data_IF_549906707959
#
_entry.id   IF_549906707959
#
_cell.length_a   1.000
_cell.length_b   1.000
_cell.length_c   1.000
_cell.angle_alpha   90.00
_cell.angle_beta   90.00
_cell.angle_gamma   90.00
#
_symmetry.space_group_name_H-M   'P 1'
#
loop_
_entity.id
_entity.type
_entity.pdbx_description
1 polymer ?
#
# COMPACT_ATOMS: atom_id res chain seq x y z
N UNK A 1 -79.14 -48.36 -44.68
CA UNK A 1 -78.03 -48.84 -44.95
C UNK A 1 -76.53 -47.73 -45.49
N UNK A 2 -75.71 -48.13 -44.65
CA UNK A 2 -74.17 -47.38 -45.00
C UNK A 2 -73.83 -46.09 -45.87
N UNK A 3 -73.57 -44.90 -45.63
CA UNK A 3 -72.11 -44.95 -45.05
C UNK A 3 -71.56 -43.34 -44.64
N UNK A 4 -71.04 -43.05 -43.55
CA UNK A 4 -70.74 -42.04 -42.69
C UNK A 4 -69.54 -41.90 -43.14
N UNK A 5 -68.59 -41.08 -43.20
CA UNK A 5 -67.19 -40.38 -42.48
C UNK A 5 -66.76 -38.98 -43.64
N UNK A 6 -66.71 -37.94 -43.26
CA UNK A 6 -65.85 -37.11 -42.53
C UNK A 6 -64.25 -36.61 -43.06
N UNK A 7 -64.67 -35.74 -43.75
CA UNK A 7 -63.46 -34.28 -43.93
C UNK A 7 -62.41 -34.15 -43.17
N UNK A 8 -61.54 -34.37 -43.20
CA UNK A 8 -60.35 -33.91 -42.17
C UNK A 8 -60.01 -32.58 -42.28
N UNK A 9 -60.41 -31.92 -41.81
CA UNK A 9 -59.89 -30.70 -41.78
C UNK A 9 -58.26 -30.22 -41.57
N UNK A 10 -57.62 -30.42 -42.06
CA UNK A 10 -55.58 -30.45 -41.00
C UNK A 10 -55.98 -29.29 -40.90
N UNK A 11 -56.17 -28.80 -39.18
CA UNK A 11 -55.86 -27.42 -38.70
C UNK A 11 -54.38 -27.79 -38.69
N UNK A 12 -53.13 -27.05 -39.32
CA UNK A 12 -52.08 -26.98 -38.87
C UNK A 12 -51.45 -25.59 -37.81
N UNK A 13 -51.59 -26.08 -36.49
CA UNK A 13 -50.99 -25.19 -35.66
C UNK A 13 -49.54 -24.65 -35.96
N UNK A 14 -49.50 -23.82 -35.98
CA UNK A 14 -47.84 -23.09 -35.95
C UNK A 14 -48.00 -22.73 -34.88
N UNK A 15 -47.63 -23.25 -33.82
CA UNK A 15 -46.31 -23.37 -32.75
C UNK A 15 -45.41 -22.61 -33.14
N UNK A 16 -45.65 -21.64 -32.61
CA UNK A 16 -44.95 -20.36 -32.58
C UNK A 16 -43.43 -20.82 -30.94
N UNK A 17 -42.80 -21.69 -31.41
CA UNK A 17 -41.78 -21.79 -30.16
C UNK A 17 -41.08 -20.52 -30.40
N UNK A 18 -41.47 -19.69 -29.27
CA UNK A 18 -40.65 -18.47 -28.98
C UNK A 18 -39.26 -19.36 -28.01
N UNK A 19 -38.33 -18.83 -29.17
CA UNK A 19 -37.13 -19.40 -28.55
C UNK A 19 -37.17 -18.32 -27.63
N UNK A 20 -36.80 -18.29 -26.48
CA UNK A 20 -36.11 -17.45 -25.09
C UNK A 20 -34.72 -17.73 -25.73
N UNK A 21 -33.84 -17.04 -26.27
CA UNK A 21 -32.45 -16.78 -26.26
C UNK A 21 -32.21 -16.54 -25.36
N UNK A 22 -31.79 -17.93 -24.32
CA UNK A 22 -31.27 -17.42 -22.86
C UNK A 22 -30.08 -16.38 -22.93
N UNK A 23 -30.19 -15.02 -22.59
CA UNK A 23 -29.02 -14.50 -22.56
C UNK A 23 -27.86 -15.19 -21.67
N UNK A 24 -27.23 -15.73 -22.63
CA UNK A 24 -25.76 -16.65 -22.13
C UNK A 24 -25.06 -15.95 -21.58
N UNK A 25 -25.03 -16.01 -19.85
CA UNK A 25 -24.13 -15.85 -18.91
C UNK A 25 -22.90 -16.23 -18.91
N UNK A 26 -21.66 -15.84 -19.66
CA UNK A 26 -20.21 -16.08 -19.87
C UNK A 26 -19.73 -15.48 -18.32
N UNK A 27 -18.76 -16.80 -18.07
CA UNK A 27 -17.94 -16.73 -16.96
C UNK A 27 -16.55 -16.54 -17.02
N UNK A 28 -15.71 -16.37 -16.06
CA UNK A 28 -13.93 -15.99 -16.04
C UNK A 28 -13.86 -16.98 -14.40
N UNK A 29 -13.32 -18.11 -14.70
CA UNK A 29 -12.68 -18.42 -13.33
C UNK A 29 -11.50 -17.66 -12.34
N UNK A 30 -11.97 -17.11 -11.53
CA UNK A 30 -10.68 -15.92 -10.40
C UNK A 30 -9.74 -17.03 -9.55
N UNK A 31 -8.22 -17.01 -9.78
CA UNK A 31 -7.48 -17.75 -8.67
C UNK A 31 -6.94 -16.68 -7.70
N UNK A 32 -6.88 -17.02 -6.41
CA UNK A 32 -6.34 -15.52 -5.68
C UNK A 32 -4.87 -16.73 -5.48
N UNK A 33 -3.66 -15.81 -5.39
CA UNK A 33 -2.39 -16.22 -5.76
C UNK A 33 -2.13 -15.90 -3.95
N UNK A 34 -2.72 -16.76 -3.22
CA UNK A 34 -2.36 -16.81 -1.55
C UNK A 34 -1.43 -17.44 -1.04
N UNK A 35 0.16 -16.71 -1.25
CA UNK A 35 1.02 -16.72 -0.01
C UNK A 35 0.93 -16.86 0.78
N UNK A 36 0.15 -15.94 1.45
CA UNK A 36 0.56 -15.45 3.01
C UNK A 36 -0.51 -15.93 4.03
N UNK A 37 -1.80 -16.41 3.45
CA UNK A 37 -2.34 -17.37 4.03
C UNK A 37 -3.23 -16.55 5.53
N UNK A 38 -3.37 -15.54 4.86
CA UNK A 38 -4.14 -13.93 5.65
C UNK A 38 -5.41 -14.26 6.29
N UNK A 39 -5.32 -14.53 7.57
CA UNK A 39 -6.93 -15.01 8.12
C UNK A 39 -7.99 -14.00 7.90
N UNK A 40 -9.02 -13.87 7.62
CA UNK A 40 -10.62 -13.10 7.47
C UNK A 40 -10.63 -12.37 6.11
N UNK A 41 -11.39 -11.45 6.06
CA UNK A 41 -11.08 -10.97 5.28
C UNK A 41 -10.31 -10.13 4.45
N UNK A 42 -9.85 -9.73 3.56
CA UNK A 42 -8.73 -9.17 2.65
C UNK A 42 -8.84 -8.64 1.15
N UNK A 43 -8.47 -7.28 0.90
CA UNK A 43 -8.66 -6.51 -0.09
C UNK A 43 -8.47 -7.56 -1.52
N UNK A 44 -9.17 -7.87 -2.21
CA UNK A 44 -8.98 -8.79 -3.62
C UNK A 44 -9.30 -7.90 -5.09
N UNK A 45 -8.19 -7.55 -5.23
CA UNK A 45 -8.07 -6.57 -6.54
C UNK A 45 -7.46 -7.26 -7.50
N UNK A 46 -8.01 -7.33 -9.00
CA UNK A 46 -7.86 -7.91 -9.88
C UNK A 46 -8.30 -7.54 -11.54
N UNK A 47 -7.64 -7.49 -12.14
CA UNK A 47 -7.88 -7.06 -13.77
C UNK A 47 -8.42 -8.24 -14.73
N UNK A 48 -9.67 -8.04 -14.92
CA UNK A 48 -10.64 -8.68 -15.67
C UNK A 48 -10.68 -8.39 -17.25
N UNK A 49 -9.99 -9.46 -18.05
CA UNK A 49 -10.33 -9.12 -19.70
C UNK A 49 -11.74 -10.16 -19.97
N UNK A 50 -12.05 -8.80 -20.63
CA UNK A 50 -13.27 -9.31 -21.66
C UNK A 50 -12.77 -9.17 -23.62
N UNK A 51 -13.53 -10.19 -23.94
CA UNK A 51 -13.80 -10.20 -25.64
C UNK A 51 -14.64 -9.01 -25.80
N UNK A 52 -14.01 -9.29 -27.17
CA UNK A 52 -15.12 -7.77 -27.87
C UNK A 52 -16.22 -7.91 -27.90
N UNK A 53 -17.18 -6.88 -27.60
CA UNK A 53 -18.43 -6.70 -27.63
C UNK A 53 -19.14 -8.05 -26.66
N UNK A 54 -18.48 -8.20 -25.82
CA UNK A 54 -19.11 -9.25 -24.65
C UNK A 54 -19.80 -8.56 -23.78
N UNK A 55 -19.51 -7.23 -23.02
CA UNK A 55 -19.50 -6.49 -22.31
C UNK A 55 -19.56 -4.71 -22.00
N UNK A 56 -20.37 -4.51 -22.04
CA UNK A 56 -20.58 -2.96 -22.69
C UNK A 56 -21.04 -2.46 -21.27
N UNK A 57 -21.60 -2.47 -20.38
CA UNK A 57 -21.65 -2.06 -18.72
C UNK A 57 -21.22 -2.43 -18.04
N UNK A 58 -20.55 -2.09 -16.92
CA UNK A 58 -19.65 -2.50 -15.92
C UNK A 58 -20.54 -3.33 -15.13
N UNK A 59 -21.71 -2.55 -14.74
CA UNK A 59 -23.22 -3.20 -14.21
C UNK A 59 -23.61 -4.70 -14.81
N UNK A 60 -23.23 -5.43 -15.87
CA UNK A 60 -23.37 -6.73 -15.99
C UNK A 60 -22.06 -7.47 -15.63
N UNK A 61 -20.88 -7.21 -14.77
CA UNK A 61 -20.17 -8.19 -14.70
C UNK A 61 -20.44 -8.20 -13.03
N UNK A 62 -20.45 -9.20 -12.60
CA UNK A 62 -21.10 -9.67 -10.80
C UNK A 62 -19.48 -10.55 -10.47
N UNK A 63 -18.95 -10.90 -9.10
CA UNK A 63 -18.32 -11.93 -8.37
C UNK A 63 -19.07 -12.34 -7.57
N UNK A 64 -18.87 -13.89 -8.22
CA UNK A 64 -19.85 -15.19 -7.10
C UNK A 64 -18.49 -15.97 -6.76
N UNK A 65 -19.29 -16.79 -5.57
CA UNK A 65 -18.16 -17.66 -4.87
C UNK A 65 -18.24 -18.63 -5.19
N UNK A 66 -17.45 -19.91 -4.79
CA UNK A 66 -17.55 -21.40 -5.19
C UNK A 66 -19.34 -22.42 -4.86
N UNK A 67 -20.03 -21.18 -3.75
CA UNK A 67 -21.55 -21.61 -4.07
C UNK A 67 -22.12 -21.04 -5.00
N UNK A 68 -21.86 -20.06 -5.42
CA UNK A 68 -23.04 -19.25 -6.35
C UNK A 68 -23.25 -18.10 -6.00
N UNK A 69 -22.77 -18.05 -4.43
CA UNK A 69 -23.69 -16.80 -4.09
C UNK A 69 -22.83 -15.11 -4.74
N UNK A 70 -23.35 -14.33 -4.97
CA UNK A 70 -22.86 -13.01 -5.08
C UNK A 70 -21.83 -12.57 -3.73
N UNK A 71 -21.02 -12.20 -4.32
CA UNK A 71 -19.51 -11.05 -3.63
C UNK A 71 -20.14 -9.61 -3.80
N UNK A 72 -20.39 -9.19 -3.15
CA UNK A 72 -20.50 -7.75 -2.74
C UNK A 72 -18.79 -6.87 -3.73
N UNK A 73 -19.63 -6.59 -5.22
CA UNK A 73 -18.13 -5.92 -6.14
C UNK A 73 -18.26 -4.47 -6.46
N UNK A 74 -17.12 -4.27 -6.44
CA UNK A 74 -16.86 -2.70 -7.30
C UNK A 74 -16.03 -3.33 -8.61
N UNK A 75 -16.61 -2.80 -10.10
CA UNK A 75 -16.08 -2.83 -11.13
C UNK A 75 -15.87 -1.59 -11.62
N UNK A 76 -14.89 -1.54 -12.34
CA UNK A 76 -14.05 -0.15 -12.78
C UNK A 76 -13.38 -0.31 -13.98
N UNK A 77 -14.02 0.37 -15.32
CA UNK A 77 -14.00 0.09 -16.50
C UNK A 77 -12.33 0.83 -16.27
N UNK A 78 -11.07 -0.17 -16.79
CA UNK A 78 -9.85 0.30 -17.04
C UNK A 78 -9.60 0.91 -18.58
N UNK A 79 -10.26 -0.21 -19.26
CA UNK A 79 -9.85 -0.16 -20.83
C UNK A 79 -11.17 -0.30 -21.92
N UNK A 80 -11.58 0.06 -23.18
CA UNK A 80 -12.18 -0.34 -23.78
C UNK A 80 -11.61 -0.46 -25.43
N UNK A 81 -12.40 -1.08 -26.20
CA UNK A 81 -12.87 -1.28 -27.20
C UNK A 81 -13.29 -0.25 -28.37
N UNK A 82 -12.52 -0.18 -29.23
CA UNK A 82 -13.04 1.27 -30.44
C UNK A 82 -14.78 0.86 -30.52
N UNK A 83 -15.45 -0.12 -30.31
CA UNK A 83 -17.10 0.00 -30.49
C UNK A 83 -16.96 0.09 -28.98
N UNK A 84 -16.61 0.33 -28.09
CA UNK A 84 -17.23 0.80 -26.80
C UNK A 84 -17.18 -0.18 -25.63
N UNK A 85 -17.18 -1.51 -26.20
CA UNK A 85 -17.32 -2.82 -25.39
C UNK A 85 -15.97 -2.72 -24.67
N UNK A 86 -16.21 -3.14 -22.80
CA UNK A 86 -14.91 -3.28 -22.06
C UNK A 86 -14.36 -4.30 -22.55
N UNK A 87 -13.00 -3.91 -23.01
CA UNK A 87 -11.53 -4.53 -22.84
C UNK A 87 -11.13 -5.26 -21.64
N UNK A 88 -10.84 -4.20 -20.84
CA UNK A 88 -10.58 -4.60 -19.50
C UNK A 88 -11.21 -3.91 -18.27
N UNK A 89 -11.65 -4.37 -17.15
CA UNK A 89 -12.00 -4.33 -15.69
C UNK A 89 -11.59 -4.30 -14.65
N UNK A 90 -11.34 -3.55 -13.67
CA UNK A 90 -10.70 -3.72 -12.31
C UNK A 90 -11.93 -4.14 -11.48
N UNK A 91 -11.85 -5.81 -10.94
CA UNK A 91 -12.62 -5.71 -9.40
C UNK A 91 -11.98 -5.63 -8.26
N UNK A 92 -12.42 -5.14 -7.41
CA UNK A 92 -12.56 -5.34 -5.96
C UNK A 92 -13.42 -5.32 -5.35
N UNK A 93 -13.33 -6.30 -4.67
CA UNK A 93 -13.90 -6.34 -3.06
C UNK A 93 -13.06 -7.09 -1.90
N UNK A 94 -14.19 -7.13 -0.78
CA UNK A 94 -13.11 -8.12 0.35
C UNK A 94 -13.93 -9.46 0.25
N UNK A 95 -12.67 -10.30 0.84
CA UNK A 95 -12.99 -11.45 0.70
C UNK A 95 -11.78 -12.30 1.58
N UNK A 96 -12.35 -13.86 1.82
CA UNK A 96 -11.16 -14.97 1.59
C UNK A 96 -10.04 -14.96 0.87
N UNK A 97 -8.89 -15.08 1.31
CA UNK A 97 -7.64 -15.26 0.35
C UNK A 97 -7.35 -17.01 -0.06
N UNK A 98 -8.48 -18.00 0.72
CA UNK A 98 -8.47 -19.10 0.16
C UNK A 98 -9.45 -19.22 -0.99
N UNK A 99 -10.65 -17.92 -0.92
CA UNK A 99 -11.42 -18.87 -0.98
C UNK A 99 -11.68 -18.86 -2.85
N UNK A 100 -12.35 -19.54 -3.96
CA UNK A 100 -12.43 -19.69 -4.99
C UNK A 100 -13.41 -18.74 -5.47
N UNK A 101 -13.16 -17.96 -6.42
CA UNK A 101 -14.05 -17.08 -7.13
C UNK A 101 -14.43 -17.73 -8.53
N UNK A 102 -15.65 -16.41 -9.51
CA UNK A 102 -15.55 -16.06 -10.28
C UNK A 102 -16.62 -15.42 -10.92
N UNK A 103 -16.34 -14.50 -12.13
CA UNK A 103 -16.76 -13.10 -12.76
C UNK A 103 -17.92 -14.05 -13.59
N UNK A 104 -19.28 -13.69 -13.34
CA UNK A 104 -20.02 -13.86 -14.46
C UNK A 104 -20.24 -12.75 -15.07
N UNK A 105 -20.38 -12.93 -16.11
CA UNK A 105 -20.71 -11.33 -17.42
C UNK A 105 -21.48 -11.92 -18.57
N UNK A 106 -22.17 -11.03 -18.71
CA UNK A 106 -23.30 -10.50 -19.91
C UNK A 106 -24.30 -9.90 -20.06
N UNK A 107 -25.44 -9.88 -20.89
CA UNK A 107 -26.45 -8.90 -21.16
C UNK A 107 -27.62 -9.67 -20.05
N UNK A 108 -27.59 -10.66 -19.47
CA UNK A 108 -28.28 -11.21 -18.43
C UNK A 108 -27.61 -10.72 -17.02
N UNK A 109 -26.72 -10.72 -16.91
CA UNK A 109 -26.12 -10.19 -15.41
C UNK A 109 -26.79 -8.88 -15.33
N UNK A 110 -26.68 -9.02 -13.82
CA UNK A 110 -27.02 -7.80 -13.05
C UNK A 110 -25.97 -8.05 -11.71
N UNK A 111 -24.99 -6.85 -11.00
CA UNK A 111 -24.42 -7.05 -10.36
C UNK A 111 -25.74 -5.97 -9.15
N UNK A 112 -25.32 -6.60 -8.06
CA UNK A 112 -26.21 -5.83 -6.56
C UNK A 112 -25.07 -4.74 -6.53
N UNK A 113 -25.75 -4.23 -5.04
CA UNK A 113 -25.49 -2.90 -4.68
C UNK A 113 -24.28 -2.86 -4.25
N UNK A 114 -23.26 -2.72 -3.74
CA UNK A 114 -21.79 -2.80 -2.93
C UNK A 114 -21.76 -1.38 -1.66
N UNK A 115 -22.02 -1.44 -0.79
CA UNK A 115 -22.02 -0.58 0.85
C UNK A 115 -20.99 -0.73 1.28
N UNK A 116 -20.52 0.02 1.79
CA UNK A 116 -19.11 -0.14 2.55
C UNK A 116 -18.60 1.09 3.07
N UNK A 117 -17.16 2.13 2.07
CA UNK A 117 -16.94 3.58 2.35
C UNK A 117 -17.60 4.39 2.09
N UNK A 118 -17.87 5.29 3.32
CA UNK A 118 -18.34 6.40 2.50
C UNK A 118 -17.29 7.40 2.69
N UNK A 119 -17.46 8.41 1.43
CA UNK A 119 -16.65 9.03 1.15
C UNK A 119 -17.11 10.88 1.20
N UNK A 120 -17.04 11.79 2.31
CA UNK A 120 -17.55 13.33 1.93
C UNK A 120 -16.15 14.30 1.44
N UNK A 121 -16.83 15.22 0.55
CA UNK A 121 -15.70 16.08 0.39
C UNK A 121 -16.40 17.07 0.87
N UNK A 122 -15.68 17.84 1.95
CA UNK A 122 -16.18 19.34 2.75
C UNK A 122 -15.51 20.16 2.99
N UNK A 123 -15.12 21.84 2.96
CA UNK A 123 -14.18 22.14 3.12
C UNK A 123 -12.74 22.29 2.94
N UNK A 124 -12.58 22.00 1.65
CA UNK A 124 -11.41 21.37 0.93
C UNK A 124 -11.01 20.23 1.99
N UNK A 125 -11.36 19.34 2.39
CA UNK A 125 -11.10 17.96 3.04
C UNK A 125 -11.49 16.69 2.59
N UNK A 126 -11.37 15.54 2.64
CA UNK A 126 -11.92 14.54 2.47
C UNK A 126 -12.06 13.69 3.43
N UNK A 127 -13.11 13.39 3.68
CA UNK A 127 -13.40 12.38 5.13
C UNK A 127 -13.52 10.88 4.54
N UNK A 128 -12.81 9.59 4.95
CA UNK A 128 -13.15 8.37 4.51
C UNK A 128 -13.44 7.58 5.63
N UNK A 129 -14.63 7.17 5.09
CA UNK A 129 -15.27 6.06 6.37
C UNK A 129 -15.42 5.07 6.25
N UNK A 130 -14.63 3.89 6.59
CA UNK A 130 -14.82 2.76 5.98
C UNK A 130 -15.40 1.74 6.73
N UNK A 131 -16.33 2.06 8.19
CA UNK A 131 -16.89 1.15 9.16
C UNK A 131 -15.77 1.21 9.93
N UNK A 132 -14.10 0.26 9.79
CA UNK A 132 -13.27 0.00 11.03
C UNK A 132 -12.86 1.25 11.24
N UNK A 133 -12.36 2.38 10.74
CA UNK A 133 -11.55 3.43 10.71
C UNK A 133 -11.84 5.20 9.86
N UNK A 134 -12.13 6.16 10.65
CA UNK A 134 -12.16 7.22 10.11
C UNK A 134 -11.01 7.88 9.43
N UNK A 135 -10.52 8.04 8.51
CA UNK A 135 -9.52 9.24 8.21
C UNK A 135 -9.66 11.01 7.57
N UNK A 136 -9.10 11.24 7.57
CA UNK A 136 -9.18 12.98 6.87
C UNK A 136 -8.04 12.94 6.14
N UNK A 137 -8.25 13.24 5.33
CA UNK A 137 -6.78 14.03 4.04
C UNK A 137 -7.30 15.26 4.13
N UNK A 138 -5.99 16.32 3.55
CA UNK A 138 -6.64 17.66 3.30
C UNK A 138 -5.28 17.69 2.46
N UNK A 139 -5.63 19.03 1.70
CA UNK A 139 -4.39 20.33 1.33
C UNK A 139 -3.11 20.41 2.10
N UNK A 140 -3.44 20.30 3.49
CA UNK A 140 -2.26 20.60 4.68
C UNK A 140 -1.52 20.22 4.85
N UNK A 141 -1.26 18.50 4.10
CA UNK A 141 -0.43 17.54 4.28
C UNK A 141 -0.23 16.03 3.50
N UNK A 142 0.45 16.11 3.22
CA UNK A 142 1.22 14.69 1.60
C UNK A 142 0.71 13.58 2.41
N UNK A 143 0.59 12.89 3.70
CA UNK A 143 -0.33 11.83 4.07
C UNK A 143 -1.78 12.00 4.85
N UNK A 144 -2.15 10.81 5.64
CA UNK A 144 -3.19 11.10 6.22
C UNK A 144 -3.36 12.14 7.76
N UNK A 145 -4.10 13.33 7.62
CA UNK A 145 -4.38 14.50 7.99
C UNK A 145 -4.55 13.84 9.61
N UNK A 146 -5.42 12.44 9.60
CA UNK A 146 -5.92 12.22 10.98
C UNK A 146 -6.82 10.53 10.36
N UNK A 147 -6.71 10.01 11.89
CA UNK A 147 -7.45 8.80 11.98
C UNK A 147 -7.57 8.33 13.38
N UNK A 148 -8.97 7.93 13.31
CA UNK A 148 -10.10 7.40 14.61
C UNK A 148 -10.23 6.07 14.24
N UNK A 149 -10.16 5.01 15.26
CA UNK A 149 -10.59 3.41 14.98
C UNK A 149 -11.84 3.84 15.37
N UNK A 150 -12.78 3.22 14.70
CA UNK A 150 -14.19 2.82 15.03
C UNK A 150 -14.79 1.58 15.52
N UNK A 151 -15.29 1.33 16.50
CA UNK A 151 -15.76 -0.07 16.65
C UNK A 151 -16.22 0.43 18.00
N UNK A 152 -16.47 -0.16 19.50
CA UNK A 152 -17.26 -0.46 20.47
C UNK A 152 -16.81 0.50 21.32
N UNK A 153 -15.78 1.53 21.15
CA UNK A 153 -15.06 2.54 21.36
C UNK A 153 -14.67 3.37 20.46
N UNK A 154 -14.25 4.70 20.02
CA UNK A 154 -13.93 5.56 19.63
C UNK A 154 -12.90 6.12 19.62
N UNK A 155 -11.96 5.40 19.26
CA UNK A 155 -10.71 6.04 19.61
C UNK A 155 -9.43 6.65 18.78
N UNK A 156 -9.41 8.23 18.71
CA UNK A 156 -8.15 8.89 18.16
C UNK A 156 -6.95 8.29 18.24
N UNK A 157 -6.32 8.02 16.53
CA UNK A 157 -4.84 7.29 17.02
C UNK A 157 -4.03 8.66 16.34
N UNK A 158 -3.76 9.50 15.47
CA UNK A 158 -3.50 10.77 15.49
C UNK A 158 -4.49 12.15 14.91
N UNK A 159 -3.84 13.02 15.01
CA UNK A 159 -4.35 14.40 14.15
C UNK A 159 -3.55 15.35 13.65
N UNK A 160 -3.72 16.52 13.26
CA UNK A 160 -3.45 17.30 12.02
C UNK A 160 -2.02 17.22 12.15
N UNK A 161 -0.90 17.77 11.72
CA UNK A 161 0.29 17.61 11.95
C UNK A 161 1.12 16.11 12.83
N UNK A 162 0.46 15.40 13.26
CA UNK A 162 0.90 14.24 13.86
C UNK A 162 1.77 13.09 12.80
N UNK A 163 1.37 13.63 11.78
CA UNK A 163 2.01 12.11 10.92
C UNK A 163 2.48 13.01 9.82
N UNK A 164 3.77 13.25 9.13
CA UNK A 164 4.68 13.93 8.33
C UNK A 164 5.54 13.07 7.44
N UNK A 165 5.69 13.62 6.55
CA UNK A 165 6.67 13.04 5.11
C UNK A 165 8.20 14.17 5.73
N UNK A 166 9.43 13.75 5.70
CA UNK A 166 10.07 14.96 5.95
C UNK A 166 11.21 14.22 5.30
N UNK A 167 12.06 15.30 5.38
CA UNK A 167 13.73 14.87 3.89
C UNK A 167 14.95 15.88 5.18
N UNK A 168 15.58 15.17 5.35
CA UNK A 168 17.33 16.20 5.49
C UNK A 168 18.21 16.05 4.76
N UNK A 169 18.41 17.26 4.24
CA UNK A 169 19.52 17.24 3.33
C UNK A 169 20.71 17.43 3.68
N UNK A 170 21.79 17.93 2.49
CA UNK A 170 23.04 17.77 2.87
C UNK A 170 23.91 18.96 4.07
N UNK A 171 23.08 19.79 3.96
CA UNK A 171 23.26 21.03 4.39
C UNK A 171 22.45 20.65 5.94
N UNK A 172 21.68 20.04 6.33
CA UNK A 172 21.07 20.00 7.80
C UNK A 172 19.89 20.21 7.78
N UNK A 173 19.26 21.24 6.65
CA UNK A 173 17.99 21.76 6.47
C UNK A 173 16.85 21.08 6.64
N UNK A 174 16.50 20.67 7.63
CA UNK A 174 14.78 19.54 7.74
C UNK A 174 13.97 20.13 6.65
N UNK A 175 13.03 19.84 5.86
CA UNK A 175 12.50 19.89 4.74
C UNK A 175 11.12 18.95 4.94
N UNK A 176 9.72 19.63 5.18
CA UNK A 176 8.53 18.68 5.58
C UNK A 176 7.45 18.94 4.15
N UNK A 177 6.91 17.93 4.04
CA UNK A 177 6.01 18.05 2.78
C UNK A 177 3.88 18.50 3.27
N UNK A 178 4.20 19.84 3.74
CA UNK A 178 2.74 20.45 4.39
C UNK A 178 3.12 21.20 4.71
N UNK A 179 1.94 22.12 5.01
CA UNK A 179 1.35 23.43 5.35
C UNK A 179 0.97 23.85 3.94
N UNK A 180 1.23 25.39 4.27
CA UNK A 180 0.64 26.20 2.91
C UNK A 180 1.83 26.02 1.59
N UNK A 181 2.91 26.35 2.30
CA UNK A 181 4.17 26.50 1.13
C UNK A 181 4.34 25.45 0.89
N UNK A 182 3.74 23.98 1.29
CA UNK A 182 4.06 23.19 0.38
C UNK A 182 3.56 22.50 -0.91
N UNK A 183 2.27 23.67 -1.37
CA UNK A 183 1.35 23.66 -2.70
C UNK A 183 0.70 22.40 -2.70
N UNK A 184 0.27 21.86 -1.70
CA UNK A 184 -0.32 20.27 -2.08
C UNK A 184 -1.65 20.45 -2.62
N UNK A 185 -1.93 19.55 -3.71
CA UNK A 185 -2.63 19.19 -4.44
C UNK A 185 -3.51 17.60 -3.44
N UNK A 186 -5.10 17.79 -3.65
CA UNK A 186 -5.64 16.52 -3.23
C UNK A 186 -6.66 16.49 -4.50
N UNK A 187 -6.22 14.68 -4.83
CA UNK A 187 -7.21 14.39 -5.91
C UNK A 187 -7.59 13.37 -5.77
N UNK A 188 -9.25 13.42 -5.33
CA UNK A 188 -9.59 11.90 -5.66
C UNK A 188 -9.56 11.18 -6.64
N UNK A 189 -8.53 9.94 -6.40
CA UNK A 189 -8.96 9.00 -7.62
C UNK A 189 -9.54 8.12 -7.75
N UNK A 190 -10.29 7.33 -6.88
CA UNK A 190 -11.47 6.34 -6.80
C UNK A 190 -12.22 6.74 -5.23
N UNK A 191 -13.47 6.76 -5.28
CA UNK A 191 -14.46 7.04 -4.47
C UNK A 191 -15.23 6.03 -5.05
N UNK A 192 -14.92 5.21 -4.42
CA UNK A 192 -15.59 3.44 -4.86
C UNK A 192 -16.18 2.76 -3.05
N UNK A 193 -17.48 2.21 -3.15
CA UNK A 193 -17.53 2.00 -1.90
C UNK A 193 -17.40 0.89 -1.07
N UNK A 194 -16.06 0.12 -1.82
CA UNK A 194 -15.56 -0.86 -1.26
C UNK A 194 -13.57 -0.66 -1.42
N UNK A 195 -13.58 0.26 -2.39
CA UNK A 195 -12.28 0.60 -2.00
C UNK A 195 -12.43 2.27 -3.15
N UNK A 196 -11.55 3.20 -1.96
CA UNK A 196 -11.45 4.07 -2.09
C UNK A 196 -9.64 4.80 -2.53
N UNK A 197 -9.48 5.29 -3.13
CA UNK A 197 -7.95 5.50 -3.54
C UNK A 197 -7.52 7.24 -3.71
N UNK A 198 -7.43 8.46 -3.05
CA UNK A 198 -6.60 9.22 -2.51
C UNK A 198 -5.30 9.70 -3.37
N UNK A 199 -4.71 10.99 -3.92
CA UNK A 199 -3.88 11.20 -4.27
C UNK A 199 -3.64 12.70 -3.72
N UNK A 200 -1.92 12.73 -3.20
CA UNK A 200 -1.33 14.08 -2.73
C UNK A 200 -0.26 14.19 -3.31
N UNK A 201 -0.02 15.33 -3.39
CA UNK A 201 1.15 15.98 -4.23
C UNK A 201 1.53 17.62 -4.05
N UNK A 202 2.73 17.38 -3.58
CA UNK A 202 3.38 18.78 -3.00
C UNK A 202 4.72 18.89 -2.80
N UNK A 203 5.32 19.73 -2.10
CA UNK A 203 6.96 20.41 -2.15
C UNK A 203 7.16 19.89 -0.68
N UNK A 204 8.69 19.18 -0.47
CA UNK A 204 9.17 19.23 0.47
C UNK A 204 9.59 20.84 0.97
N UNK A 205 9.33 21.36 1.80
CA UNK A 205 9.96 22.84 1.46
C UNK A 205 10.92 23.01 2.91
N UNK A 206 11.70 23.29 3.27
CA UNK A 206 12.79 24.04 4.72
C UNK A 206 11.68 24.62 5.23
N UNK A 207 12.25 24.92 6.68
CA UNK A 207 11.60 26.34 7.80
C UNK A 207 11.68 28.20 6.88
N UNK A 208 12.63 27.94 5.97
CA UNK A 208 13.05 28.88 5.27
C UNK A 208 12.48 29.21 4.24
N UNK A 209 11.53 28.14 3.96
CA UNK A 209 10.91 27.97 2.75
C UNK A 209 11.13 28.26 0.97
N UNK A 210 12.18 27.23 1.30
CA UNK A 210 12.64 27.11 0.45
C UNK A 210 12.18 25.34 -0.44
N UNK A 211 12.10 24.99 -1.08
CA UNK A 211 11.20 23.86 -2.09
C UNK A 211 12.89 22.71 -2.46
N UNK A 212 12.83 21.86 -2.18
CA UNK A 212 14.16 20.90 -2.15
C UNK A 212 13.67 19.74 -2.80
N UNK A 213 12.65 19.02 -2.85
CA UNK A 213 11.63 17.89 -3.56
C UNK A 213 10.58 18.28 -3.85
N UNK A 214 10.02 17.45 -4.40
CA UNK A 214 8.39 16.65 -4.42
C UNK A 214 8.15 15.66 -3.83
N UNK A 215 7.02 15.54 -3.34
CA UNK A 215 6.44 14.27 -2.45
C UNK A 215 4.85 13.70 -3.50
N UNK A 216 4.88 12.70 -3.88
CA UNK A 216 3.88 12.20 -4.20
C UNK A 216 3.04 11.10 -2.92
N UNK A 217 1.96 11.07 -2.70
CA UNK A 217 1.18 9.86 -2.17
C UNK A 217 0.11 9.84 -2.71
N UNK A 218 -0.05 8.16 -2.67
CA UNK A 218 -1.89 7.61 -3.19
C UNK A 218 -1.96 6.89 -1.64
N UNK A 219 -2.82 6.80 -1.66
CA UNK A 219 -3.36 6.40 0.10
C UNK A 219 -4.83 6.00 -0.70
N UNK A 220 -4.61 4.42 -0.22
CA UNK A 220 -6.19 3.63 -0.38
C UNK A 220 -6.75 3.08 0.37
N UNK A 221 -7.52 3.01 0.91
CA UNK A 221 -8.77 2.44 1.56
C UNK A 221 -9.93 1.13 1.41
N UNK A 222 -10.13 0.58 2.38
CA UNK A 222 -10.70 -0.30 1.84
C UNK A 222 -11.80 -0.73 2.79
N UNK A 223 -13.11 -0.89 2.13
CA UNK A 223 -14.16 -1.11 3.28
C UNK A 223 -14.19 -2.09 4.37
N UNK A 224 -14.48 -2.02 5.47
CA UNK A 224 -14.22 -2.33 6.80
C UNK A 224 -12.93 -2.89 7.34
N UNK A 225 -11.62 -2.12 6.68
CA UNK A 225 -10.77 -2.13 7.33
C UNK A 225 -9.91 -0.76 7.50
N UNK A 226 -9.47 -0.88 8.87
CA UNK A 226 -8.83 0.45 9.49
C UNK A 226 -7.54 0.25 8.60
N UNK A 227 -7.21 -0.13 7.96
CA UNK A 227 -5.39 -0.43 6.74
C UNK A 227 -5.74 0.34 6.03
N UNK A 228 -4.58 1.06 5.80
CA UNK A 228 -4.09 2.22 5.38
C UNK A 228 -3.32 1.69 3.91
N UNK A 229 -2.85 1.61 2.57
CA UNK A 229 -2.03 1.57 1.75
C UNK A 229 -1.11 2.99 1.46
N UNK A 230 -0.25 3.28 1.43
CA UNK A 230 0.20 4.36 1.09
C UNK A 230 1.50 4.34 0.30
N UNK A 231 1.15 4.65 -0.95
CA UNK A 231 2.40 4.50 -1.94
C UNK A 231 3.44 5.99 -2.07
N UNK A 232 4.49 5.73 -1.12
CA UNK A 232 5.04 7.22 -1.00
C UNK A 232 6.39 7.28 -2.09
N UNK A 233 6.27 8.82 -3.12
CA UNK A 233 7.55 8.92 -4.43
C UNK A 233 7.85 10.15 -3.62
N UNK A 234 9.41 10.26 -3.48
CA UNK A 234 10.15 11.11 -3.37
C UNK A 234 10.50 11.43 -5.29
N UNK A 235 10.35 12.75 -5.41
CA UNK A 235 11.13 12.94 -6.73
C UNK A 235 12.10 13.91 -6.62
N UNK A 236 13.28 13.96 -6.97
CA UNK A 236 14.83 14.89 -7.17
C UNK A 236 14.06 15.62 -8.01
N UNK A 237 13.98 17.31 -7.42
CA UNK A 237 13.68 18.56 -8.50
C UNK A 237 15.72 19.41 -8.69
N UNK A 238 16.10 19.21 -7.70
CA UNK A 238 17.31 19.87 -7.44
C UNK A 238 18.19 19.07 -8.64
N UNK A 239 19.66 19.89 -9.02
CA UNK A 239 20.98 19.31 -9.15
C UNK A 239 21.73 18.52 -8.05
N UNK A 240 21.38 16.93 -7.51
CA UNK A 240 21.74 15.96 -6.76
C UNK A 240 23.35 16.74 -6.90
N UNK A 241 24.31 16.74 -7.38
CA UNK A 241 25.54 17.12 -7.40
C UNK A 241 25.73 18.30 -6.28
N UNK A 242 24.32 19.04 -6.06
CA UNK A 242 24.38 20.40 -4.97
C UNK A 242 23.53 19.97 -3.81
N UNK A 243 22.32 19.24 -4.11
CA UNK A 243 21.49 19.08 -2.93
C UNK A 243 21.31 17.55 -3.38
N UNK A 244 21.82 16.79 -2.01
CA UNK A 244 21.56 15.46 -1.81
C UNK A 244 21.05 15.27 -0.24
N UNK A 245 20.29 13.77 -0.21
CA UNK A 245 19.69 13.71 1.31
C UNK A 245 20.62 12.67 1.80
N UNK A 246 20.25 13.41 3.50
CA UNK A 246 20.57 12.64 4.37
C UNK A 246 19.99 11.58 5.18
N UNK A 247 18.73 11.78 5.30
CA UNK A 247 18.08 11.32 5.58
C UNK A 247 16.19 11.43 5.44
N UNK A 248 15.50 10.87 4.88
CA UNK A 248 14.20 10.96 4.26
C UNK A 248 13.50 9.93 5.35
N UNK A 249 12.50 10.04 5.66
CA UNK A 249 11.17 9.21 5.94
C UNK A 249 9.51 9.89 6.04
N UNK A 250 8.86 8.93 7.22
CA UNK A 250 7.62 9.50 7.48
C UNK A 250 7.65 9.25 9.10
N UNK A 251 7.07 10.05 9.52
CA UNK A 251 6.88 10.10 11.39
C UNK A 251 5.50 9.73 11.20
N UNK A 252 4.92 9.36 12.58
CA UNK A 252 3.78 9.10 12.70
C UNK A 252 3.46 8.97 14.48
N UNK A 253 3.31 10.00 14.92
CA UNK A 253 3.28 10.27 16.62
C UNK A 253 1.49 9.54 16.47
N UNK A 254 1.59 8.78 17.86
CA UNK A 254 0.31 8.85 18.28
C UNK A 254 0.22 8.89 19.40
N UNK A 255 -1.49 9.41 19.47
CA UNK A 255 -2.20 9.36 20.68
C UNK A 255 -2.33 8.34 21.43
N UNK A 256 -1.44 7.87 21.78
CA UNK A 256 -1.15 6.35 22.97
C UNK A 256 -1.35 7.13 24.18
N UNK A 257 -1.72 6.07 24.87
CA UNK A 257 -1.08 6.74 26.60
C UNK A 257 -0.76 4.52 27.51
N UNK A 258 -0.46 5.60 28.72
CA UNK A 258 0.04 3.61 29.05
C UNK A 258 1.24 3.37 28.89
N UNK A 259 1.85 1.66 28.95
CA UNK A 259 2.78 1.76 28.85
C UNK A 259 3.42 1.40 27.25
N UNK A 260 4.26 1.77 26.65
CA UNK A 260 4.48 1.62 25.69
C UNK A 260 5.49 0.65 25.14
N UNK A 261 4.92 -0.69 24.27
CA UNK A 261 5.52 -1.38 23.96
C UNK A 261 6.04 -1.87 22.66
N UNK A 262 7.20 -1.78 22.01
CA UNK A 262 7.27 -2.06 20.48
C UNK A 262 7.80 -3.27 20.00
N UNK A 263 7.39 -3.87 19.20
CA UNK A 263 7.55 -5.10 18.54
C UNK A 263 8.41 -5.08 17.35
N UNK A 264 9.29 -5.45 16.97
CA UNK A 264 9.96 -5.68 15.31
C UNK A 264 9.86 -7.37 15.21
N UNK A 265 9.50 -7.31 13.86
CA UNK A 265 9.89 -8.56 12.81
C UNK A 265 11.43 -8.58 12.67
N UNK A 266 12.04 -9.61 13.67
CA UNK A 266 13.68 -9.97 13.39
C UNK A 266 14.25 -11.14 12.58
N UNK A 267 13.27 -11.62 11.42
CA UNK A 267 13.28 -12.22 10.61
C UNK A 267 12.55 -12.16 9.39
N UNK A 268 13.21 -12.50 8.05
CA UNK A 268 13.09 -12.30 7.35
C UNK A 268 12.06 -13.75 6.74
N UNK A 269 11.10 -14.02 7.04
CA UNK A 269 10.40 -15.58 7.19
C UNK A 269 8.47 -15.44 7.25
N UNK A 270 8.04 -13.88 7.55
CA UNK A 270 7.00 -13.62 8.00
C UNK A 270 6.39 -15.15 8.80
N UNK A 271 7.07 -15.34 9.93
CA UNK A 271 6.50 -15.95 10.84
C UNK A 271 6.10 -15.19 12.67
N UNK A 272 6.36 -15.42 13.72
CA UNK A 272 6.05 -15.20 14.92
C UNK A 272 7.59 -14.75 15.70
N UNK A 273 8.80 -15.02 14.59
CA UNK A 273 10.23 -14.38 15.15
C UNK A 273 10.31 -12.91 15.37
N UNK A 274 10.05 -12.36 16.28
CA UNK A 274 9.63 -11.15 16.82
C UNK A 274 10.80 -10.69 18.46
N UNK A 275 11.26 -9.45 18.52
CA UNK A 275 11.96 -8.98 19.29
C UNK A 275 11.08 -8.14 19.94
N UNK A 276 10.90 -8.04 21.28
CA UNK A 276 9.95 -6.93 21.75
C UNK A 276 10.51 -6.15 23.24
N UNK A 277 10.14 -5.17 23.34
CA UNK A 277 10.86 -3.97 23.99
C UNK A 277 9.76 -3.27 24.80
N UNK A 278 9.82 -2.85 26.30
CA UNK A 278 8.85 -2.14 26.79
C UNK A 278 9.52 -0.87 26.62
N UNK A 279 9.17 0.12 26.54
CA UNK A 279 9.49 1.33 26.48
C UNK A 279 9.37 2.60 27.76
N UNK A 280 10.69 3.17 27.67
CA UNK A 280 10.34 4.35 29.18
C UNK A 280 10.28 5.58 27.92
N UNK A 281 10.00 7.04 28.71
CA UNK A 281 10.16 8.53 28.02
C UNK A 281 11.96 8.53 28.09
N UNK A 282 11.86 9.12 26.76
CA UNK A 282 13.41 9.22 26.20
C UNK A 282 13.73 7.92 25.46
N UNK A 283 13.22 6.62 25.65
CA UNK A 283 13.74 5.70 24.94
C UNK A 283 13.32 5.75 23.44
N UNK A 284 14.20 4.63 22.46
CA UNK A 284 13.92 4.22 20.85
C UNK A 284 14.25 3.09 21.10
N UNK A 285 13.47 2.04 20.18
CA UNK A 285 14.01 1.01 19.70
C UNK A 285 14.27 1.16 18.37
N UNK A 286 14.78 0.87 17.32
CA UNK A 286 15.68 1.04 16.13
C UNK A 286 16.01 -0.07 15.27
N UNK A 287 15.36 -0.48 14.86
CA UNK A 287 15.66 -2.19 13.69
C UNK A 287 16.67 -0.78 12.18
N UNK A 288 17.59 -1.28 11.70
CA UNK A 288 17.89 -1.08 10.30
C UNK A 288 18.58 -2.42 10.03
N UNK A 289 17.81 -2.16 8.16
CA UNK A 289 18.98 -2.91 7.27
C UNK A 289 19.89 -1.48 7.02
N UNK A 290 21.35 -2.16 7.07
CA UNK A 290 22.43 -0.85 6.17
C UNK A 290 22.83 -1.77 5.43
N UNK A 291 23.04 -2.65 5.50
CA UNK A 291 23.60 -3.89 3.87
C UNK A 291 22.60 -5.24 3.49
N UNK A 292 22.49 -5.30 2.44
CA UNK A 292 21.95 -6.32 1.66
C UNK A 292 22.89 -6.69 0.56
N UNK A 293 22.43 -8.01 -0.50
CA UNK A 293 23.24 -8.24 -1.45
C UNK A 293 23.19 -7.30 -2.78
N UNK A 294 23.88 -6.91 -2.93
CA UNK A 294 23.65 -5.89 -4.04
C UNK A 294 25.11 -5.84 -4.70
N UNK A 295 25.21 -5.47 -6.28
CA UNK A 295 26.24 -5.29 -7.11
C UNK A 295 27.28 -6.42 -6.72
N UNK A 296 27.19 -7.75 -7.10
CA UNK A 296 27.93 -8.51 -6.87
C UNK A 296 28.50 -9.02 -5.44
N UNK A 297 28.56 -7.91 -4.30
CA UNK A 297 28.11 -8.21 -2.85
C UNK A 297 27.42 -9.26 -2.41
N UNK A 298 27.97 -10.01 -1.28
CA UNK A 298 26.86 -11.14 -0.64
C UNK A 298 26.57 -10.83 0.48
N UNK A 299 27.42 -9.89 1.24
CA UNK A 299 27.08 -8.92 2.59
C UNK A 299 25.79 -8.67 2.90
N UNK A 300 25.40 -8.84 4.35
CA UNK A 300 23.99 -8.69 4.49
C UNK A 300 23.87 -8.46 6.18
N UNK A 301 23.27 -7.29 6.48
CA UNK A 301 23.59 -7.00 8.17
C UNK A 301 22.20 -6.12 8.32
N UNK A 302 21.77 -6.77 9.62
CA UNK A 302 20.79 -5.91 10.43
C UNK A 302 21.15 -5.22 11.43
N UNK A 303 20.74 -4.26 12.32
CA UNK A 303 21.06 -4.36 13.82
C UNK A 303 19.49 -4.34 14.13
N UNK A 304 19.24 -4.15 15.81
CA UNK A 304 17.94 -3.70 16.42
C UNK A 304 18.89 -3.09 17.41
N UNK A 305 18.51 -1.54 18.20
CA UNK A 305 18.97 -1.24 19.25
C UNK A 305 18.18 -0.67 20.20
N UNK A 306 18.25 -0.58 20.94
CA UNK A 306 17.61 0.06 22.14
C UNK A 306 17.99 1.27 22.61
N UNK A 307 17.93 2.64 21.76
CA UNK A 307 18.94 4.32 22.38
C UNK A 307 18.04 4.57 23.54
N UNK A 308 19.02 4.88 24.86
CA UNK A 308 18.49 5.53 26.05
C UNK A 308 19.87 6.51 26.61
N UNK A 309 19.46 7.91 26.81
CA UNK A 309 20.66 8.71 27.00
C UNK A 309 21.82 9.01 26.65
N UNK A 310 21.35 9.41 25.25
CA UNK A 310 22.99 8.97 23.86
C UNK A 310 23.54 7.73 23.85
N UNK A 311 22.99 6.25 24.54
CA UNK A 311 23.80 5.09 24.54
C UNK A 311 22.93 4.20 23.37
N UNK A 312 23.44 3.50 22.83
CA UNK A 312 22.81 2.51 22.39
C UNK A 312 22.95 1.21 22.61
N UNK A 313 22.24 -0.04 23.21
CA UNK A 313 22.24 -1.20 23.72
C UNK A 313 21.74 -1.88 22.16
N UNK A 314 22.42 -3.01 21.80
CA UNK A 314 22.47 -3.82 20.54
C UNK A 314 21.03 -4.80 21.70
N UNK A 315 20.05 -5.27 20.29
CA UNK A 315 19.15 -6.38 21.05
C UNK A 315 19.19 -7.11 19.88
N UNK A 316 19.16 -7.30 18.70
CA UNK A 316 19.15 -8.46 18.09
C UNK A 316 20.52 -7.62 16.81
N UNK A 317 20.80 -8.50 16.09
CA UNK A 317 21.64 -8.60 14.80
C UNK A 317 21.25 -9.61 13.99
N UNK A 318 22.04 -9.87 12.64
CA UNK A 318 21.71 -10.88 11.84
C UNK A 318 21.93 -10.96 10.19
N UNK A 319 21.37 -11.13 9.21
CA UNK A 319 21.85 -10.90 7.74
C UNK A 319 20.20 -10.16 7.26
N UNK A 320 19.30 -10.50 7.72
CA UNK A 320 17.94 -9.63 6.78
C UNK A 320 17.10 -9.25 8.30
N UNK A 321 16.55 -8.45 8.60
CA UNK A 321 15.07 -7.89 9.42
C UNK A 321 14.12 -8.38 8.48
N UNK A 322 13.12 -8.43 9.08
CA UNK A 322 11.87 -8.38 8.77
C UNK A 322 11.23 -6.86 8.10
N UNK A 323 10.07 -6.84 7.45
CA UNK A 323 9.64 -5.86 6.71
C UNK A 323 8.05 -4.92 7.67
N UNK A 324 8.28 -5.48 9.11
CA UNK A 324 7.09 -4.88 9.66
C UNK A 324 7.92 -4.23 11.57
N UNK A 325 7.59 -2.99 12.53
CA UNK A 325 7.07 -3.16 13.37
C UNK A 325 6.17 -1.96 14.13
N UNK A 326 5.92 -2.39 15.28
CA UNK A 326 4.57 -2.00 16.21
C UNK A 326 5.16 -1.08 16.72
N UNK A 327 3.90 -0.40 17.40
CA UNK A 327 4.05 0.13 18.61
C UNK A 327 2.60 -0.03 19.31
N UNK A 328 2.43 -0.59 20.26
CA UNK A 328 1.32 -0.91 20.95
C UNK A 328 1.68 -0.20 22.51
N UNK A 329 0.34 0.61 22.75
CA UNK A 329 0.06 0.76 23.78
C UNK A 329 -1.22 0.79 24.64
N UNK A 330 -1.68 1.25 25.71
CA UNK A 330 -2.98 1.18 26.50
C UNK A 330 -4.45 1.41 25.57
N UNK A 331 -5.18 0.67 24.97
CA UNK A 331 -6.31 0.87 23.97
C UNK A 331 -5.62 0.50 22.55
N UNK A 332 -4.59 1.28 22.08
CA UNK A 332 -4.35 1.60 20.61
C UNK A 332 -3.11 0.93 20.29
N UNK A 333 -2.53 0.32 19.17
CA UNK A 333 -1.60 0.04 18.59
C UNK A 333 -1.60 0.46 16.69
N UNK A 334 -0.02 0.72 16.79
CA UNK A 334 -0.06 0.67 15.20
C UNK A 334 1.33 0.36 14.49
N UNK A 335 0.75 -0.65 13.26
CA UNK A 335 1.58 -2.14 13.22
C UNK A 335 1.97 -1.29 11.63
N UNK A 336 3.14 -1.14 11.28
CA UNK A 336 3.84 -0.44 10.25
C UNK A 336 4.61 -1.59 9.56
N UNK A 337 3.90 -1.63 7.78
CA UNK A 337 4.99 -2.60 7.15
C UNK A 337 5.43 -1.99 6.12
N UNK A 338 6.71 -1.48 5.53
CA UNK A 338 7.43 -1.43 4.49
C UNK A 338 8.07 -2.66 3.58
N UNK A 339 7.16 -2.62 2.46
CA UNK A 339 7.41 -4.14 1.74
C UNK A 339 9.13 -3.61 1.32
N UNK A 340 9.69 -5.32 1.14
CA UNK A 340 11.43 -5.20 0.56
C UNK A 340 11.74 -4.22 1.60
N UNK A 341 11.78 -4.39 2.97
CA UNK A 341 12.91 -3.48 3.64
C UNK A 341 13.89 -3.85 3.32
N UNK A 342 15.05 -5.24 3.49
CA UNK A 342 15.72 -5.28 3.40
C UNK A 342 16.88 -5.46 1.90
N UNK A 343 15.51 -5.36 1.33
CA UNK A 343 15.97 -5.20 -0.30
C UNK A 343 16.21 -3.96 -0.73
N UNK A 344 15.36 -3.14 0.25
CA UNK A 344 15.71 -1.69 -0.20
C UNK A 344 16.78 -0.84 1.09
N UNK A 345 17.20 -1.18 1.16
CA UNK A 345 18.47 -0.87 2.10
C UNK A 345 19.30 0.56 1.52
N UNK A 346 19.90 1.71 2.18
CA UNK A 346 19.62 1.55 4.12
C UNK A 346 18.04 1.61 4.21
N UNK A 347 17.56 1.10 5.39
CA UNK A 347 16.04 1.17 5.42
C UNK A 347 16.10 0.92 7.17
N UNK A 348 15.40 2.07 8.23
CA UNK A 348 15.04 1.55 9.30
C UNK A 348 13.55 2.51 10.16
N UNK A 349 13.14 1.56 11.04
CA UNK A 349 12.16 1.51 11.73
C UNK A 349 11.92 1.72 13.11
N UNK A 350 11.85 2.87 13.28
CA UNK A 350 11.97 3.55 15.10
C UNK A 350 10.47 3.61 15.47
N UNK A 351 10.21 3.21 16.68
CA UNK A 351 9.74 3.06 17.99
C UNK A 351 9.81 3.52 18.88
N UNK A 352 8.84 4.87 19.23
CA UNK A 352 9.23 5.76 20.95
C UNK A 352 8.42 5.48 21.29
N UNK A 353 7.41 5.77 22.50
CA UNK A 353 6.48 5.62 22.80
C UNK A 353 5.84 6.53 22.49
N UNK A 354 5.93 7.56 21.96
CA UNK A 354 4.83 8.54 21.54
C UNK A 354 4.68 8.30 19.68
N UNK A 355 5.58 7.43 19.25
CA UNK A 355 4.94 6.66 17.58
C UNK A 355 6.03 6.12 17.13
N UNK A 356 5.70 6.13 15.42
CA UNK A 356 6.78 5.48 14.74
C UNK A 356 7.39 6.51 13.96
N UNK A 357 9.04 6.22 14.02
CA UNK A 357 9.36 7.21 12.53
C UNK A 357 9.92 5.85 11.21
N UNK A 358 9.33 6.07 10.37
CA UNK A 358 9.89 5.01 8.90
C UNK A 358 10.85 5.99 8.36
N UNK A 359 12.24 5.78 8.92
CA UNK A 359 13.20 5.55 7.98
C UNK A 359 13.46 5.52 6.39
N UNK A 360 13.51 5.62 5.31
CA UNK A 360 13.07 5.44 3.42
C UNK A 360 14.85 5.93 3.62
N UNK A 361 15.75 6.43 4.43
CA UNK A 361 16.73 6.38 3.97
C UNK A 361 17.90 6.63 5.21
N UNK A 362 18.05 6.37 6.27
CA UNK A 362 18.46 6.79 7.29
C UNK A 362 19.91 7.34 7.57
N UNK A 363 19.92 8.54 8.12
CA UNK A 363 21.27 8.77 8.61
C UNK A 363 22.01 8.18 9.38
N UNK A 364 21.94 7.06 10.28
CA UNK A 364 22.61 6.26 10.89
C UNK A 364 23.01 5.36 9.79
N UNK A 365 23.04 4.99 9.00
CA UNK A 365 23.09 4.04 8.13
C UNK A 365 25.03 4.76 7.79
N UNK A 366 25.34 5.82 7.94
CA UNK A 366 26.49 6.63 7.43
C UNK A 366 26.46 6.95 5.91
N UNK A 367 25.45 6.49 4.85
CA UNK A 367 25.14 6.37 3.57
C UNK A 367 24.10 7.35 3.21
N UNK A 368 24.64 8.65 2.48
CA UNK A 368 23.56 9.77 2.26
C UNK A 368 23.58 8.89 0.85
N UNK A 369 22.38 9.57 0.51
CA UNK A 369 21.48 9.38 -0.41
C UNK A 369 22.06 10.17 -1.59
N UNK A 370 23.45 10.56 -2.47
CA UNK A 370 24.16 10.70 -3.29
C UNK A 370 24.53 9.93 -4.53
N UNK A 371 23.73 10.81 -5.74
CA UNK A 371 24.29 10.30 -7.20
C UNK A 371 25.36 10.32 -7.56
N UNK A 372 26.54 11.22 -7.11
CA UNK A 372 28.46 11.47 -7.75
C UNK A 372 28.79 9.61 -8.07
N UNK A 373 28.84 9.78 -9.14
CA UNK A 373 29.80 8.46 -9.32
C UNK A 373 30.85 8.04 -8.33
N UNK A 374 31.54 8.89 -7.58
CA UNK A 374 32.63 8.70 -6.54
C UNK A 374 31.80 8.03 -5.58
N UNK A 375 30.92 8.36 -5.10
CA UNK A 375 30.32 7.91 -4.01
C UNK A 375 29.27 7.21 -3.95
N UNK A 376 28.85 6.56 -5.32
CA UNK A 376 27.94 5.48 -5.79
C UNK A 376 29.40 4.22 -5.86
N UNK A 377 30.22 4.60 -6.51
CA UNK A 377 31.90 3.32 -6.46
C UNK A 377 31.83 2.76 -5.08
N UNK A 378 32.19 4.02 -4.32
CA UNK A 378 32.49 3.88 -2.66
C UNK A 378 31.47 2.93 -1.81
N UNK A 379 30.07 3.26 -1.87
CA UNK A 379 29.43 3.38 -0.74
C UNK A 379 27.86 2.20 -0.90
N UNK A 380 28.46 1.46 -2.67
CA UNK A 380 27.05 0.86 -3.46
C UNK A 380 27.96 -0.20 -4.61
N UNK A 381 28.48 0.53 -5.29
CA UNK A 381 28.84 -0.41 -6.57
C UNK A 381 30.25 -1.55 -6.19
N UNK A 382 31.14 -0.73 -4.65
CA UNK A 382 31.91 -1.84 -4.30
C UNK A 382 32.89 -2.75 -5.74
N UNK A 383 32.68 -3.89 -5.38
CA UNK A 383 33.83 -4.97 -6.23
C UNK A 383 33.27 -5.09 -7.51
N UNK A 384 32.35 -4.59 -7.47
CA UNK A 384 31.39 -4.79 -9.03
C UNK A 384 32.18 -3.69 -9.99
N UNK A 385 32.30 -2.27 -9.15
CA UNK A 385 32.91 -1.37 -10.35
C UNK A 385 34.57 -1.62 -10.71
N UNK A 386 35.18 -2.14 -9.88
CA UNK A 386 36.51 -2.35 -10.11
C UNK A 386 36.55 -3.46 -11.94
N UNK A 387 35.05 -4.08 -12.35
CA UNK A 387 34.85 -4.22 -13.61
C UNK A 387 34.44 -3.76 -14.47
N UNK A 388 34.04 -2.29 -14.33
CA UNK A 388 34.07 -1.01 -15.46
C UNK A 388 34.88 -0.99 -15.94
N UNK A 389 34.44 -0.26 -17.23
CA UNK A 389 36.19 -0.30 -18.12
C UNK A 389 36.46 1.19 -17.73
N UNK A 390 37.95 0.84 -17.95
CA UNK A 390 39.05 1.34 -16.37
C UNK A 390 39.06 1.64 -15.60
N UNK A 391 38.11 0.43 -14.66
CA UNK A 391 38.09 0.70 -13.08
C UNK A 391 37.53 1.70 -12.70
N UNK A 392 37.36 1.47 -11.32
CA UNK A 392 36.84 1.98 -10.03
C UNK A 392 36.96 3.58 -10.50
N UNK A 393 38.62 4.11 -10.38
CA UNK A 393 38.54 5.43 -10.43
C UNK A 393 38.03 5.75 -11.77
N UNK A 394 38.33 5.62 -13.27
CA UNK A 394 37.79 6.45 -13.85
C UNK A 394 36.28 6.16 -14.29
N UNK A 395 35.38 5.21 -13.47
CA UNK A 395 34.33 5.50 -12.86
C UNK A 395 33.57 6.08 -12.24
N UNK A 396 34.27 6.74 -11.06
CA UNK A 396 34.02 7.79 -9.96
C UNK A 396 33.45 9.08 -10.66
N UNK A 397 34.49 9.15 -11.76
CA UNK A 397 34.78 10.72 -12.15
C UNK A 397 34.02 10.76 -13.74
N UNK A 398 32.59 10.11 -13.61
CA UNK A 398 32.31 10.01 -15.04
C UNK A 398 31.11 10.82 -13.61
N UNK A 399 30.41 11.84 -14.94
CA UNK A 399 29.01 12.46 -14.57
C UNK A 399 28.51 12.07 -13.86
N UNK A 400 27.07 12.24 -12.89
CA UNK A 400 26.03 11.64 -12.89
C UNK A 400 25.40 12.69 -11.78
N UNK A 401 23.96 12.26 -12.53
CA UNK A 401 22.82 12.68 -11.82
C UNK A 401 21.77 12.43 -11.66
N UNK A 402 20.68 12.46 -10.70
CA UNK A 402 19.42 12.02 -10.17
C UNK A 402 18.17 13.20 -10.72
N UNK A 403 18.51 14.07 -11.19
CA UNK A 403 17.54 15.50 -11.05
C UNK A 403 16.23 14.52 -12.19
N UNK A 404 14.91 15.37 -11.41
CA UNK A 404 13.69 14.33 -12.27
C UNK A 404 13.60 12.42 -11.69
N UNK A 405 14.98 11.98 -11.23
CA UNK A 405 14.41 10.64 -10.49
C UNK A 405 13.48 10.46 -9.60
N UNK A 406 12.56 9.45 -9.35
CA UNK A 406 11.84 9.32 -8.92
C UNK A 406 11.69 7.64 -7.57
N UNK A 407 11.82 7.93 -6.36
CA UNK A 407 11.67 6.43 -5.88
C UNK A 407 10.51 6.10 -5.20
N UNK A 408 9.87 5.22 -5.41
CA UNK A 408 8.41 5.12 -4.49
C UNK A 408 8.50 4.11 -3.66
N UNK A 409 7.89 3.28 -2.16
CA UNK A 409 7.79 3.19 -1.32
C UNK A 409 6.46 2.64 -1.50
N UNK A 410 6.06 1.36 -1.18
CA UNK A 410 5.35 0.94 -0.70
C UNK A 410 4.48 0.69 0.72
N UNK A 411 4.04 1.45 1.63
CA UNK A 411 3.99 1.31 3.32
C UNK A 411 2.91 0.71 3.59
N UNK A 412 2.25 -0.12 4.60
CA UNK A 412 1.17 -0.33 4.57
C UNK A 412 0.80 0.31 6.53
N UNK A 413 0.04 0.81 6.88
CA UNK A 413 -0.40 1.28 8.35
C UNK A 413 -1.72 0.43 8.33
N UNK A 414 -1.51 -0.53 9.41
CA UNK A 414 -2.86 -1.58 10.11
C UNK A 414 -2.49 -0.71 11.88
N UNK A 415 -3.40 0.25 11.81
CA UNK A 415 -4.27 0.68 13.11
C UNK A 415 -4.61 -0.49 13.74
N UNK A 416 -4.78 -0.66 15.22
CA UNK A 416 -5.42 -1.87 15.87
C UNK A 416 -5.53 -1.14 17.11
N UNK A 417 -6.42 -2.10 17.91
CA UNK A 417 -7.14 -1.91 19.08
C UNK A 417 -7.13 -2.97 20.19
N UNK A 418 -6.19 -2.57 21.11
CA UNK A 418 -5.72 -3.66 22.32
C UNK A 418 -4.26 -4.04 21.91
N UNK A 419 -3.99 -5.57 22.64
CA UNK A 419 -2.59 -5.81 21.87
C UNK A 419 -2.28 -6.03 20.35
N UNK A 420 -0.94 -6.30 20.40
CA UNK A 420 -0.67 -6.90 18.78
C UNK A 420 -1.01 -8.15 18.75
N UNK A 421 -1.55 -9.25 17.73
CA UNK A 421 -1.73 -9.88 17.42
C UNK A 421 -0.55 -10.37 16.07
N UNK A 422 0.37 -10.82 16.74
CA UNK A 422 1.95 -11.00 15.96
C UNK A 422 1.62 -12.13 14.45
N UNK A 423 0.89 -12.97 14.73
CA UNK A 423 0.32 -13.70 13.77
C UNK A 423 -0.15 -13.15 12.95
N UNK A 424 -1.13 -12.72 12.84
CA UNK A 424 -1.97 -11.43 12.01
C UNK A 424 -1.05 -10.22 11.29
N UNK A 425 -0.11 -9.70 12.52
CA UNK A 425 0.74 -8.99 10.98
C UNK A 425 1.72 -9.62 10.64
N UNK A 426 2.56 -10.52 10.42
CA UNK A 426 3.30 -11.17 10.11
C UNK A 426 2.73 -11.77 9.23
N UNK A 427 1.37 -12.50 9.01
CA UNK A 427 0.77 -12.66 7.51
C UNK A 427 0.03 -11.78 7.13
N UNK A 428 -0.30 -10.74 7.03
CA UNK A 428 -0.09 -9.51 6.75
C UNK A 428 0.91 -8.75 6.03
N UNK A 429 1.94 -8.61 6.68
CA UNK A 429 3.03 -8.03 5.68
C UNK A 429 3.66 -9.17 4.77
N UNK A 430 3.65 -10.60 5.20
CA UNK A 430 3.80 -11.25 4.18
C UNK A 430 2.89 -10.80 2.29
N UNK A 431 1.37 -10.63 3.09
CA UNK A 431 0.64 -10.34 1.98
C UNK A 431 0.75 -8.71 1.70
N UNK A 432 2.09 -7.83 1.83
CA UNK A 432 1.99 -6.64 1.63
C UNK A 432 3.28 -6.58 0.35
N UNK A 433 4.16 -7.81 1.01
CA UNK A 433 5.25 -8.04 0.25
C UNK A 433 4.81 -9.20 -0.77
N UNK A 434 4.27 -9.75 -0.66
CA UNK A 434 4.17 -10.82 -1.49
C UNK A 434 2.19 -10.45 -1.81
N UNK A 435 1.92 -9.60 -2.82
CA UNK A 435 0.41 -9.06 -3.12
C UNK A 435 0.03 -10.22 -3.17
N UNK A 436 -1.34 -10.36 -2.61
CA UNK A 436 -2.44 -11.31 -2.74
C UNK A 436 -3.45 -10.77 -4.02
N UNK A 437 -3.66 -11.16 -4.74
CA UNK A 437 -3.78 -10.89 -6.76
C UNK A 437 -4.78 -11.72 -6.93
N UNK A 438 -6.15 -11.05 -7.21
CA UNK A 438 -7.22 -11.35 -7.83
C UNK A 438 -6.85 -11.66 -9.62
N UNK A 439 -7.17 -13.17 -9.89
CA UNK A 439 -6.09 -13.65 -11.44
C UNK A 439 -6.97 -13.91 -12.45
N UNK A 440 -7.11 -14.01 -13.55
CA UNK A 440 -8.49 -14.85 -14.27
C UNK A 440 -7.94 -16.16 -14.95
#
# INVERSE_FOLDING_TARGET
>A
MNSTRKVLACLCAVICLSTVAYAEVSTCRLRVNDEAKVKGPWPLVGGLPFPRAAVTDAAHIRIVDAQGREIPAQVDVAATYKDGSIRWALASFMGSTDGDYRADFGPAVRRGPAKGIAVTEKDGQVLVDTGAARFTVTKDNLLVNGAVLTGERTQPLWAAGEQQAYLIDNQGRRAVCAGQGAEIELRTLKAGPLRCALRTEGWYVTDQGERVARGIARMTFFAGSAMVEVSHTLVFTEDTNRLWVRDYGIETRLRASGVAKATFDVAKQFDTTVQSVALKPGESARMMQDDFPHFAERNSHFSLSLASNGQARELATGEACGEWCDLSSDGVGLTVVVRDLAEQFPKELEVAPDGIRVHLWPARSGKELDFRAATLVKDYWAGWSNRAPGGADALAKVGSNAQAAGKTHEIMLMPHAGPLDAAMAASRAHAVCKPVLLLP
#
